data_IF_469387070370
#
_entry.id   IF_469387070370
#
_cell.length_a   1.000
_cell.length_b   1.000
_cell.length_c   1.000
_cell.angle_alpha   90.00
_cell.angle_beta   90.00
_cell.angle_gamma   90.00
#
_symmetry.space_group_name_H-M   'P 1'
#
loop_
_entity.id
_entity.type
_entity.pdbx_description
1 polymer ?
#
# COMPACT_ATOMS: atom_id res chain seq x y z
N UNK A 1 2.46 12.51 16.95
CA UNK A 1 2.95 11.51 16.37
C UNK A 1 3.30 10.04 16.45
N UNK A 2 2.62 8.96 16.31
CA UNK A 2 2.97 7.73 16.92
C UNK A 2 3.98 7.25 16.16
N UNK A 3 5.14 7.09 16.46
CA UNK A 3 6.01 6.27 15.29
C UNK A 3 5.43 5.08 15.47
N UNK A 4 5.56 4.28 14.01
CA UNK A 4 5.32 3.32 13.68
C UNK A 4 5.82 2.13 14.03
N UNK A 5 7.12 2.20 14.05
CA UNK A 5 8.18 1.16 14.27
C UNK A 5 8.15 1.14 16.19
N UNK A 6 7.61 0.21 16.78
CA UNK A 6 7.93 0.10 17.89
C UNK A 6 9.36 -0.37 18.01
N UNK A 7 10.79 0.79 18.63
CA UNK A 7 12.27 0.79 18.74
C UNK A 7 12.51 -0.97 17.84
N UNK A 8 12.80 -0.29 16.80
CA UNK A 8 13.41 -1.30 16.01
C UNK A 8 14.20 -2.90 16.84
N UNK A 9 15.03 -2.31 17.57
CA UNK A 9 15.82 -3.65 18.75
C UNK A 9 14.59 -4.24 19.27
N UNK A 10 13.15 -3.89 19.82
CA UNK A 10 12.10 -5.01 20.29
C UNK A 10 11.65 -6.26 19.39
N UNK A 11 11.87 -7.40 19.56
CA UNK A 11 11.61 -8.74 18.79
C UNK A 11 9.88 -8.45 18.14
N UNK A 12 9.28 -7.69 18.79
CA UNK A 12 7.67 -6.98 17.23
C UNK A 12 8.33 -6.12 16.50
N UNK A 13 9.29 -4.95 16.92
CA UNK A 13 9.77 -4.02 15.80
C UNK A 13 10.75 -4.60 14.87
N UNK A 14 11.26 -5.91 15.21
CA UNK A 14 12.26 -6.58 14.07
C UNK A 14 11.34 -7.56 13.82
N UNK A 15 10.53 -8.51 14.13
CA UNK A 15 9.40 -9.31 13.43
C UNK A 15 8.59 -8.17 12.16
N UNK A 16 8.10 -7.02 12.43
CA UNK A 16 7.34 -5.88 11.38
C UNK A 16 8.10 -5.47 10.61
N UNK A 17 9.71 -4.86 10.71
CA UNK A 17 10.51 -4.98 9.91
C UNK A 17 10.67 -6.26 8.43
N UNK A 18 11.07 -7.52 9.70
CA UNK A 18 11.11 -8.55 8.28
C UNK A 18 9.57 -8.86 7.73
N UNK A 19 8.40 -8.47 8.65
CA UNK A 19 8.08 -8.82 7.34
C UNK A 19 7.16 -8.23 6.68
N UNK A 20 7.41 -6.76 6.61
CA UNK A 20 7.55 -5.42 5.62
C UNK A 20 8.72 -6.01 4.21
N UNK A 21 9.21 -6.56 4.71
CA UNK A 21 10.33 -6.73 3.79
C UNK A 21 9.69 -7.98 2.96
N UNK A 22 9.30 -9.50 3.51
CA UNK A 22 9.08 -10.08 2.86
C UNK A 22 7.63 -10.20 2.10
N UNK A 23 6.85 -9.92 2.95
CA UNK A 23 5.40 -9.44 2.32
C UNK A 23 5.38 -8.55 1.12
N UNK A 24 6.44 -7.44 1.13
CA UNK A 24 6.68 -6.62 -0.11
C UNK A 24 6.98 -7.52 -1.00
N UNK A 25 8.00 -8.43 -1.17
CA UNK A 25 8.36 -9.25 -2.34
C UNK A 25 7.85 -10.48 -2.55
N UNK A 26 6.79 -10.94 -2.13
CA UNK A 26 6.56 -12.32 -1.88
C UNK A 26 4.97 -12.40 -1.55
N UNK A 27 4.13 -13.04 -2.55
CA UNK A 27 2.87 -13.00 -1.89
C UNK A 27 2.59 -13.52 -0.74
N UNK A 28 1.48 -13.22 0.31
CA UNK A 28 0.89 -14.02 1.26
C UNK A 28 1.35 -15.41 1.67
N UNK A 29 0.96 -15.66 0.76
CA UNK A 29 1.14 -17.49 0.92
C UNK A 29 2.55 -18.16 0.68
N UNK A 30 3.32 -17.25 -0.16
CA UNK A 30 4.67 -17.75 -0.09
C UNK A 30 5.61 -17.42 0.71
N UNK A 31 5.45 -16.92 2.05
CA UNK A 31 5.90 -16.25 2.86
C UNK A 31 6.25 -17.19 4.34
N UNK A 32 6.88 -18.13 4.69
CA UNK A 32 6.80 -19.07 5.54
C UNK A 32 7.50 -18.16 6.97
N UNK A 33 6.10 -18.90 8.38
CA UNK A 33 6.07 -17.99 9.69
C UNK A 33 8.27 -18.41 10.03
N UNK A 34 8.53 -19.56 9.30
CA UNK A 34 10.39 -19.79 9.86
C UNK A 34 11.04 -18.73 9.06
N UNK A 35 10.85 -18.11 7.83
CA UNK A 35 11.51 -17.13 7.65
C UNK A 35 11.16 -15.45 7.89
N UNK A 36 9.97 -15.41 8.29
CA UNK A 36 10.16 -14.40 9.06
C UNK A 36 10.83 -14.21 10.55
N UNK A 37 10.50 -15.34 11.17
CA UNK A 37 11.41 -15.46 12.36
C UNK A 37 12.73 -15.62 12.59
N UNK A 38 13.20 -16.35 11.44
CA UNK A 38 14.67 -16.28 11.28
C UNK A 38 15.21 -14.89 10.94
N UNK A 39 14.20 -14.29 9.83
CA UNK A 39 14.85 -12.80 9.70
C UNK A 39 14.66 -11.52 10.18
N UNK A 40 13.89 -11.95 11.48
CA UNK A 40 13.85 -11.24 12.83
C UNK A 40 14.63 -11.66 14.07
N UNK A 41 15.43 -12.92 13.79
CA UNK A 41 16.25 -13.46 14.88
C UNK A 41 15.42 -13.58 16.41
N UNK A 42 14.25 -13.97 16.04
CA UNK A 42 13.79 -14.79 17.06
C UNK A 42 12.91 -16.12 16.49
N UNK A 43 12.31 -16.57 17.92
CA UNK A 43 11.66 -17.80 17.75
C UNK A 43 10.21 -17.68 17.26
N UNK A 44 9.66 -18.43 16.14
CA UNK A 44 8.16 -18.81 15.70
C UNK A 44 7.17 -18.65 16.68
N UNK A 45 7.28 -18.65 17.95
CA UNK A 45 6.14 -18.21 19.19
C UNK A 45 6.46 -17.01 19.10
N UNK A 46 7.50 -16.16 18.88
CA UNK A 46 7.10 -15.14 18.69
C UNK A 46 6.28 -14.00 18.04
N UNK A 47 5.88 -14.49 16.98
CA UNK A 47 4.83 -14.54 16.16
C UNK A 47 3.49 -14.32 16.52
N UNK A 48 3.56 -15.86 17.37
CA UNK A 48 1.90 -15.90 17.53
C UNK A 48 1.78 -15.35 19.10
N UNK A 49 2.67 -14.98 19.88
CA UNK A 49 2.53 -14.31 21.35
C UNK A 49 2.19 -12.53 20.72
N UNK A 50 2.86 -11.91 19.82
CA UNK A 50 3.12 -10.67 19.45
C UNK A 50 2.05 -9.88 18.65
N UNK A 51 1.48 -10.85 17.92
CA UNK A 51 0.37 -11.05 16.70
C UNK A 51 -0.87 -11.67 16.46
N UNK A 52 -0.79 -13.37 17.01
CA UNK A 52 -1.55 -14.18 17.18
C UNK A 52 -1.24 -15.12 16.08
N UNK A 53 -1.17 -14.86 14.81
CA UNK A 53 -1.04 -15.42 13.64
C UNK A 53 0.03 -14.68 12.71
N UNK A 54 0.20 -15.92 11.21
CA UNK A 54 0.87 -14.80 10.47
C UNK A 54 -0.01 -13.37 9.54
N UNK A 55 -1.52 -14.11 9.81
CA UNK A 55 -2.27 -13.12 9.35
C UNK A 55 -2.41 -11.98 10.31
N UNK A 56 -2.23 -11.93 11.87
CA UNK A 56 -2.56 -10.75 12.28
C UNK A 56 -0.77 -10.16 11.84
N UNK A 57 0.17 -10.75 11.70
CA UNK A 57 1.51 -9.79 12.04
C UNK A 57 1.51 -8.93 10.24
N UNK A 58 0.82 -9.80 8.66
CA UNK A 58 0.47 -9.27 7.80
C UNK A 58 -0.82 -7.97 8.24
N UNK A 59 -1.30 -8.58 8.50
CA UNK A 59 -2.50 -7.39 8.76
C UNK A 59 -2.14 -5.77 9.58
N UNK A 60 -1.12 -6.30 10.39
CA UNK A 60 -0.65 -4.96 11.24
C UNK A 60 0.22 -4.19 10.35
N UNK A 61 1.00 -5.10 9.72
CA UNK A 61 2.08 -4.61 8.71
C UNK A 61 1.72 -3.57 7.62
N UNK A 62 0.32 -4.41 6.93
CA UNK A 62 -0.41 -3.66 5.84
C UNK A 62 -1.04 -2.41 6.47
N UNK A 63 -1.72 -2.16 7.45
CA UNK A 63 -2.22 -0.89 8.25
C UNK A 63 -1.34 0.14 7.99
N UNK A 64 -0.12 -0.19 8.80
CA UNK A 64 0.64 0.72 8.64
C UNK A 64 1.33 1.38 7.57
N UNK A 65 1.31 0.45 6.73
CA UNK A 65 2.25 0.74 5.18
C UNK A 65 0.65 1.50 4.60
N UNK A 66 -0.52 1.18 4.49
CA UNK A 66 -1.44 1.72 3.76
C UNK A 66 -1.91 3.24 4.14
N UNK A 67 -1.70 3.55 5.48
CA UNK A 67 -1.80 4.84 6.14
C UNK A 67 -0.86 5.43 5.69
N UNK A 68 0.66 5.21 5.53
CA UNK A 68 1.58 6.40 4.92
C UNK A 68 1.20 6.52 3.51
N UNK A 69 0.90 6.02 3.09
CA UNK A 69 0.72 5.70 1.47
C UNK A 69 -0.47 6.85 1.84
N UNK A 70 -1.61 6.96 2.44
CA UNK A 70 -2.30 7.51 2.51
C UNK A 70 -2.52 8.65 3.09
N UNK A 71 -1.76 9.09 3.65
CA UNK A 71 -1.24 10.21 4.29
C UNK A 71 -0.33 11.09 2.74
N UNK A 72 0.44 10.40 2.02
CA UNK A 72 0.88 11.10 1.19
C UNK A 72 0.42 11.62 0.20
N UNK A 73 -0.82 10.50 -0.44
CA UNK A 73 -2.29 10.83 -1.39
C UNK A 73 -2.71 11.83 -1.12
N UNK A 74 -3.21 12.02 0.32
CA UNK A 74 -3.79 13.57 0.62
C UNK A 74 -3.10 14.65 0.65
N UNK A 75 -2.05 14.37 1.29
CA UNK A 75 -1.16 15.63 0.87
C UNK A 75 -0.78 16.54 -0.67
N UNK A 76 -0.74 15.09 -1.50
CA UNK A 76 -0.76 15.39 -3.21
C UNK A 76 -2.03 16.14 -3.28
N UNK A 77 -2.82 15.42 -3.36
CA UNK A 77 -4.63 16.41 -3.49
C UNK A 77 -4.33 17.52 -2.96
N UNK A 78 -4.29 17.24 -1.36
CA UNK A 78 -4.36 18.76 -1.09
C UNK A 78 -3.39 19.81 -1.43
N UNK A 79 -2.16 19.72 -2.02
CA UNK A 79 -1.16 20.50 -2.95
C UNK A 79 -1.75 20.56 -3.88
N UNK A 80 -2.38 20.14 -4.45
CA UNK A 80 -3.19 20.49 -5.78
C UNK A 80 -3.93 21.69 -6.41
N UNK A 81 -4.52 21.99 -7.11
CA UNK A 81 -5.59 23.49 -7.60
C UNK A 81 -6.73 22.89 -7.69
N UNK A 82 -7.66 23.49 -6.29
CA UNK A 82 -9.18 23.43 -6.66
C UNK A 82 -9.59 23.03 -7.76
N UNK A 83 -8.90 23.64 -9.01
CA UNK A 83 -9.75 23.91 -10.15
C UNK A 83 -9.38 23.04 -10.96
N UNK A 84 -8.37 22.44 -10.69
CA UNK A 84 -7.86 20.54 -11.70
C UNK A 84 -7.78 19.53 -10.63
N UNK A 85 -8.75 19.05 -10.44
CA UNK A 85 -8.82 18.45 -9.48
C UNK A 85 -8.22 16.57 -9.90
N UNK A 86 -8.70 17.12 -11.69
CA UNK A 86 -8.42 15.66 -12.35
C UNK A 86 -6.56 15.51 -12.22
N UNK A 87 -6.10 16.63 -12.35
CA UNK A 87 -4.54 16.55 -11.84
C UNK A 87 -3.84 16.79 -10.68
N UNK A 88 -4.63 16.91 -9.43
CA UNK A 88 -4.79 16.46 -8.17
C UNK A 88 -4.64 14.92 -7.99
N UNK A 89 -5.83 14.36 -8.82
CA UNK A 89 -5.77 13.05 -8.34
C UNK A 89 -4.67 12.18 -8.87
N UNK A 90 -4.21 12.83 -10.26
CA UNK A 90 -3.37 11.82 -10.95
C UNK A 90 -2.34 12.42 -10.33
N UNK A 91 -1.77 13.21 -9.89
CA UNK A 91 -0.38 13.73 -8.86
C UNK A 91 -0.77 12.33 -7.76
N UNK A 92 -1.84 12.13 -6.74
CA UNK A 92 -1.66 11.33 -5.60
C UNK A 92 -1.33 10.31 -5.89
N UNK A 93 -2.19 9.36 -6.84
CA UNK A 93 -1.52 8.98 -7.83
C UNK A 93 -0.56 7.84 -8.02
N UNK A 94 0.14 9.07 -8.64
CA UNK A 94 1.88 8.95 -9.03
C UNK A 94 2.87 8.78 -7.52
N UNK A 95 2.31 10.24 -7.13
CA UNK A 95 3.26 9.81 -5.57
C UNK A 95 3.33 8.39 -4.82
N UNK A 96 1.63 8.04 -4.60
CA UNK A 96 1.47 6.91 -4.14
C UNK A 96 2.20 5.72 -4.75
N UNK A 97 2.41 5.49 -6.04
CA UNK A 97 3.31 4.89 -6.80
C UNK A 97 4.30 4.67 -6.57
N UNK A 98 5.15 6.11 -6.51
CA UNK A 98 6.11 6.16 -6.42
C UNK A 98 6.91 5.87 -4.93
N UNK A 99 6.07 6.45 -4.19
CA UNK A 99 6.11 5.94 -2.89
C UNK A 99 6.03 4.34 -2.57
N UNK A 100 5.34 3.56 -2.97
CA UNK A 100 5.58 2.23 -3.10
C UNK A 100 6.58 1.60 -3.98
N UNK A 101 6.97 1.84 -4.87
CA UNK A 101 8.25 1.17 -5.55
C UNK A 101 9.35 1.53 -4.61
N UNK A 102 9.36 2.42 -4.48
CA UNK A 102 10.93 3.04 -3.64
C UNK A 102 10.81 2.33 -2.16
N UNK A 103 10.10 1.90 -1.28
CA UNK A 103 9.81 1.12 -0.62
C UNK A 103 9.71 -0.27 -0.59
N UNK A 104 9.27 -0.68 -1.58
CA UNK A 104 9.42 -2.04 -1.58
C UNK A 104 8.03 -2.82 -1.32
N UNK A 105 7.38 -2.01 -1.38
CA UNK A 105 5.68 -2.31 -0.86
C UNK A 105 4.93 -2.65 -1.90
N UNK A 106 5.27 -3.23 -2.95
CA UNK A 106 4.44 -3.61 -4.34
C UNK A 106 3.31 -4.82 -3.66
N UNK A 107 3.73 -5.81 -3.18
CA UNK A 107 2.48 -6.73 -2.96
C UNK A 107 1.51 -6.33 -1.58
N UNK A 108 2.29 -6.08 -0.73
CA UNK A 108 1.22 -5.22 0.40
C UNK A 108 0.47 -4.44 -0.11
N UNK A 109 0.59 -3.39 -0.48
CA UNK A 109 -0.12 -2.31 -1.45
C UNK A 109 -1.03 -2.90 -2.84
N UNK A 110 -0.58 -4.10 -3.23
CA UNK A 110 -0.75 -4.24 -4.49
C UNK A 110 -2.43 -4.96 -4.41
N UNK A 111 -1.98 -6.13 -3.14
CA UNK A 111 -3.02 -7.10 -2.27
C UNK A 111 -4.26 -5.76 -2.65
N UNK A 112 -5.75 -6.58 -2.92
CA UNK A 112 -6.91 -5.80 -2.76
C UNK A 112 -6.79 -5.76 -0.65
N UNK A 113 -7.37 -5.46 0.03
CA UNK A 113 -7.99 -5.52 1.37
C UNK A 113 -9.42 -6.53 1.19
N UNK A 114 -9.63 -7.33 2.35
CA UNK A 114 -10.46 -8.05 2.18
C UNK A 114 -12.00 -7.87 2.33
N UNK A 115 -12.06 -6.55 2.08
CA UNK A 115 -13.54 -6.65 2.25
C UNK A 115 -13.62 -4.90 1.55
N UNK A 116 -14.51 -4.81 0.87
CA UNK A 116 -14.95 -3.83 -0.19
C UNK A 116 -15.09 -2.55 0.69
N UNK A 117 -15.63 -2.76 1.83
CA UNK A 117 -16.26 -1.36 2.77
C UNK A 117 -14.96 -0.90 3.34
N UNK A 118 -13.78 -1.82 3.09
CA UNK A 118 -12.81 -1.01 4.31
C UNK A 118 -11.53 -1.11 3.30
N UNK A 119 -11.74 -0.86 1.65
CA UNK A 119 -11.17 0.05 1.03
C UNK A 119 -10.81 1.36 0.99
N UNK A 120 -10.13 1.93 1.70
CA UNK A 120 -9.52 3.17 2.28
C UNK A 120 -9.22 4.20 0.70
N UNK A 121 -8.18 3.03 0.05
CA UNK A 121 -7.40 3.99 -1.01
C UNK A 121 -9.04 3.97 -1.97
N UNK A 122 -10.03 3.54 -2.38
CA UNK A 122 -10.97 3.51 -3.18
C UNK A 122 -12.15 4.97 -2.52
N UNK A 123 -11.94 4.71 -1.06
CA UNK A 123 -12.72 5.48 -0.76
C UNK A 123 -11.83 7.11 -0.82
N UNK A 124 -10.69 7.50 -0.87
CA UNK A 124 -10.38 8.77 -0.54
C UNK A 124 -10.24 8.94 -2.03
N UNK A 125 -9.69 7.95 -3.29
CA UNK A 125 -9.80 8.73 -4.88
C UNK A 125 -11.04 9.16 -5.28
N UNK A 126 -12.25 8.59 -4.47
CA UNK A 126 -13.78 8.71 -4.59
C UNK A 126 -14.15 10.13 -4.12
N UNK A 127 -13.45 10.26 -2.71
CA UNK A 127 -13.60 11.77 -2.80
C UNK A 127 -12.90 13.07 -3.35
N UNK A 128 -11.69 12.64 -3.79
CA UNK A 128 -10.89 13.52 -4.24
C UNK A 128 -11.61 13.86 -5.85
N UNK A 129 -12.00 13.07 -6.57
CA UNK A 129 -12.76 13.17 -7.69
C UNK A 129 -13.82 13.85 -8.14
N UNK A 130 -14.19 13.89 -6.56
CA UNK A 130 -15.78 14.96 -6.75
C UNK A 130 -16.57 14.57 -7.97
N UNK A 131 -16.59 13.22 -8.10
CA UNK A 131 -17.64 12.92 -9.75
C UNK A 131 -18.88 12.04 -8.85
N UNK A 132 -20.15 12.38 -9.49
CA UNK A 132 -20.88 11.42 -9.20
C UNK A 132 -21.02 9.92 -9.43
N UNK A 133 -20.08 9.47 -10.17
CA UNK A 133 -19.62 8.03 -10.28
C UNK A 133 -19.04 7.61 -8.87
N UNK A 134 -20.10 6.63 -8.39
CA UNK A 134 -19.83 5.80 -6.84
C UNK A 134 -18.55 4.98 -7.44
N UNK A 135 -18.38 4.43 -8.82
CA UNK A 135 -17.69 3.47 -9.07
C UNK A 135 -15.58 3.73 -9.34
N UNK A 136 -15.77 5.22 -9.65
CA UNK A 136 -14.64 5.92 -9.75
C UNK A 136 -13.14 5.29 -9.30
N UNK A 137 -13.62 5.39 -7.81
CA UNK A 137 -12.83 5.36 -6.82
C UNK A 137 -12.03 4.23 -6.72
N UNK A 138 -13.15 3.39 -6.67
CA UNK A 138 -12.88 1.59 -6.84
C UNK A 138 -11.62 1.21 -8.13
N UNK A 139 -12.65 1.70 -9.52
CA UNK A 139 -11.67 1.36 -10.67
C UNK A 139 -10.23 2.23 -10.49
N UNK A 140 -9.65 3.49 -9.99
CA UNK A 140 -9.12 3.75 -9.86
C UNK A 140 -7.76 2.96 -8.85
N UNK A 141 -8.47 3.39 -8.24
CA UNK A 141 -7.76 1.99 -6.61
C UNK A 141 -7.02 0.33 -7.44
N UNK A 142 -8.02 0.13 -8.39
CA UNK A 142 -7.75 -1.24 -8.85
C UNK A 142 -6.61 -1.16 -9.97
N UNK A 143 -6.67 -0.33 -11.15
CA UNK A 143 -5.70 0.23 -11.79
C UNK A 143 -4.29 0.57 -11.02
N UNK A 144 -4.27 1.07 -9.43
CA UNK A 144 -3.19 1.35 -9.04
C UNK A 144 -2.54 0.18 -8.80
N UNK A 145 -3.01 -0.70 -7.99
CA UNK A 145 -2.88 -1.68 -7.31
C UNK A 145 -2.72 -2.70 -8.89
N UNK A 146 -2.97 -2.97 -9.74
CA UNK A 146 -2.63 -3.68 -10.94
C UNK A 146 -1.22 -3.26 -11.80
N UNK A 147 -0.80 -1.97 -11.60
CA UNK A 147 0.35 -1.64 -11.95
C UNK A 147 1.42 -1.75 -10.74
N UNK A 148 1.31 -1.77 -9.76
CA UNK A 148 2.37 -2.29 -8.64
C UNK A 148 2.42 -3.73 -8.54
N UNK A 149 1.35 -4.44 -9.08
CA UNK A 149 1.42 -5.50 -9.05
C UNK A 149 2.21 -6.64 -10.10
N UNK A 150 2.21 -5.54 -11.70
CA UNK A 150 3.12 -5.33 -13.03
C UNK A 150 4.33 -5.41 -12.45
N UNK A 151 4.47 -4.02 -12.03
CA UNK A 151 5.90 -4.46 -11.44
C UNK A 151 6.88 -5.11 -10.27
N UNK A 152 5.95 -5.48 -9.57
CA UNK A 152 6.16 -6.77 -8.45
C UNK A 152 6.21 -8.48 -9.45
N UNK A 153 5.44 -8.31 -10.79
CA UNK A 153 5.61 -9.60 -11.58
C UNK A 153 6.75 -9.26 -12.50
N UNK A 154 7.73 -8.17 -12.70
CA UNK A 154 9.02 -7.99 -13.34
C UNK A 154 8.47 -6.98 -14.06
N UNK A 155 7.60 -6.26 -14.54
CA UNK A 155 7.55 -4.64 -15.43
C UNK A 155 8.39 -3.66 -14.95
N UNK A 156 8.93 -3.23 -15.85
CA UNK A 156 9.75 -1.78 -15.27
C UNK A 156 8.86 -0.60 -14.98
N UNK A 157 9.48 -0.14 -13.70
CA UNK A 157 8.28 0.75 -12.98
C UNK A 157 8.27 1.82 -13.92
N UNK A 158 8.69 2.58 -14.47
CA UNK A 158 8.47 3.70 -15.21
C UNK A 158 7.23 3.28 -16.37
N UNK A 159 7.61 2.01 -16.82
CA UNK A 159 6.16 1.54 -17.88
C UNK A 159 5.29 1.57 -16.96
N UNK A 160 4.84 1.21 -15.82
CA UNK A 160 3.82 1.20 -15.04
C UNK A 160 3.56 2.57 -14.59
N UNK A 161 3.91 3.21 -14.17
CA UNK A 161 4.47 4.80 -14.28
C UNK A 161 3.43 5.01 -15.53
N UNK A 162 4.31 5.15 -16.10
CA UNK A 162 3.42 5.67 -17.82
C UNK A 162 1.79 5.20 -17.79
N UNK A 163 1.69 4.03 -17.82
CA UNK A 163 0.46 3.35 -18.16
C UNK A 163 -1.10 4.47 -16.98
N UNK A 164 -0.52 4.57 -15.82
CA UNK A 164 -1.05 5.39 -14.91
C UNK A 164 -0.98 7.03 -15.54
N UNK A 165 0.00 7.42 -16.12
CA UNK A 165 -0.21 8.73 -16.54
C UNK A 165 -0.78 9.04 -17.64
N UNK A 166 -1.12 7.80 -18.42
CA UNK A 166 -2.78 7.88 -19.25
C UNK A 166 -3.47 7.21 -18.90
N UNK A 167 -3.98 7.54 -17.75
CA UNK A 167 -5.73 7.44 -17.60
C UNK A 167 -6.08 8.85 -17.51
N UNK A 168 -6.86 9.13 -18.35
CA UNK A 168 -7.71 10.57 -17.84
C UNK A 168 -8.43 10.44 -17.37
N UNK A 169 -8.69 11.10 -16.40
CA UNK A 169 -9.44 11.73 -15.89
C UNK A 169 -10.24 12.89 -15.58
N UNK A 170 -11.19 12.90 -16.57
CA UNK A 170 -11.96 13.65 -16.82
C UNK A 170 -13.08 14.00 -16.03
N UNK A 171 -13.28 15.45 -15.46
CA UNK A 171 -14.59 15.65 -14.61
C UNK A 171 -15.72 15.35 -15.56
N UNK A 172 -16.85 14.92 -15.23
CA UNK A 172 -17.70 15.11 -15.62
C UNK A 172 -18.69 16.26 -14.97
#
# INVERSE_FOLDING_TARGET
MREWIPVSTSPRGRLALAAVKQFGARSFDQVMVGDLAAAAEVTTGAIYHHFGSKLGLYEFVREDVERRLLDRMEGAVAAGNETDRSAAVQAALLVGFDFAVREGFLRILGAPPAGAEQDRLAALLKESTATASPVLGPVLAAAWRAALIAVAEGAKPRQARAALLALEIRPQ
#
